data_IF_580052429132
#
_entry.id   IF_580052429132
#
_cell.length_a   1.000
_cell.length_b   1.000
_cell.length_c   1.000
_cell.angle_alpha   90.00
_cell.angle_beta   90.00
_cell.angle_gamma   90.00
#
_symmetry.space_group_name_H-M   'P 1'
#
loop_
_entity.id
_entity.type
_entity.pdbx_description
1 polymer ?
#
# COMPACT_ATOMS: atom_id res chain seq x y z
N UNK A 1 22.40 -12.01 11.98
CA UNK A 1 21.28 -12.79 11.70
C UNK A 1 22.25 -13.02 10.35
N UNK A 2 22.30 -15.00 10.31
CA UNK A 2 23.28 -15.43 9.26
C UNK A 2 22.62 -14.88 7.78
N UNK A 3 23.38 -14.54 6.87
CA UNK A 3 22.93 -14.61 5.61
C UNK A 3 22.96 -16.50 5.08
N UNK A 4 21.55 -16.58 4.81
CA UNK A 4 21.08 -17.64 3.82
C UNK A 4 20.31 -18.94 4.62
N UNK A 5 19.73 -18.32 5.88
CA UNK A 5 18.73 -19.78 6.23
C UNK A 5 17.08 -19.14 5.98
N UNK A 6 17.26 -19.34 4.71
CA UNK A 6 15.22 -19.20 3.99
C UNK A 6 14.54 -19.68 5.56
N UNK A 7 13.95 -19.05 5.49
CA UNK A 7 12.56 -19.35 6.13
C UNK A 7 11.48 -20.45 5.95
N UNK A 8 11.92 -21.86 7.15
CA UNK A 8 11.29 -22.68 6.45
C UNK A 8 9.89 -22.97 5.50
N UNK A 9 8.70 -22.49 5.93
CA UNK A 9 8.05 -21.74 4.73
C UNK A 9 8.51 -21.27 3.42
N UNK A 10 9.40 -20.58 2.96
CA UNK A 10 9.79 -20.41 2.34
C UNK A 10 10.48 -21.56 1.21
N UNK A 11 11.60 -22.02 1.93
CA UNK A 11 11.91 -23.49 1.42
C UNK A 11 10.32 -24.35 1.25
N UNK A 12 9.58 -24.61 1.60
CA UNK A 12 8.49 -25.21 1.27
C UNK A 12 7.84 -25.02 0.47
N UNK A 13 7.83 -23.30 0.48
CA UNK A 13 6.69 -22.76 -0.92
C UNK A 13 8.08 -22.73 -2.42
N UNK A 14 9.05 -22.66 -2.45
CA UNK A 14 10.02 -22.86 -3.34
C UNK A 14 10.56 -24.56 -4.19
N UNK A 15 9.84 -25.17 -3.16
CA UNK A 15 9.94 -26.51 -3.77
C UNK A 15 8.63 -27.38 -4.19
N UNK A 16 7.53 -26.49 -3.59
CA UNK A 16 6.18 -26.44 -4.71
C UNK A 16 5.87 -27.03 -5.91
N UNK A 17 4.92 -28.13 -6.50
CA UNK A 17 4.82 -27.83 -7.60
C UNK A 17 3.76 -26.99 -8.25
N UNK A 18 2.98 -26.36 -7.51
CA UNK A 18 2.02 -25.36 -7.63
C UNK A 18 2.90 -24.17 -8.52
N UNK A 19 2.73 -23.25 -9.02
CA UNK A 19 3.64 -22.49 -9.65
C UNK A 19 3.25 -20.92 -9.23
N UNK A 20 2.33 -20.91 -8.62
CA UNK A 20 1.75 -20.07 -7.87
C UNK A 20 3.15 -19.56 -6.39
N UNK A 21 2.45 -21.12 -5.86
CA UNK A 21 3.30 -21.15 -4.73
C UNK A 21 4.37 -20.99 -4.60
N UNK A 22 5.42 -21.40 -5.52
CA UNK A 22 6.83 -20.74 -6.15
C UNK A 22 7.52 -19.34 -6.30
N UNK A 23 6.14 -18.95 -7.13
CA UNK A 23 6.40 -17.64 -7.72
C UNK A 23 5.89 -16.77 -6.08
N UNK A 24 4.89 -17.22 -4.82
CA UNK A 24 5.24 -16.50 -3.90
C UNK A 24 6.83 -16.51 -3.29
N UNK A 25 7.44 -17.48 -3.17
CA UNK A 25 8.85 -17.34 -2.64
C UNK A 25 9.89 -16.61 -3.40
N UNK A 26 10.18 -16.42 -4.58
CA UNK A 26 10.32 -15.81 -5.29
C UNK A 26 10.49 -14.55 -5.16
N UNK A 27 8.86 -14.29 -4.94
CA UNK A 27 8.72 -12.55 -4.59
C UNK A 27 8.78 -11.94 -3.30
N UNK A 28 8.84 -13.06 -1.88
CA UNK A 28 9.54 -12.90 -0.74
C UNK A 28 10.79 -12.57 -0.70
N UNK A 29 12.04 -13.32 -1.68
CA UNK A 29 13.15 -13.56 -1.83
C UNK A 29 13.57 -12.19 -2.22
N UNK A 30 13.10 -11.69 -3.18
CA UNK A 30 13.10 -10.13 -3.67
C UNK A 30 12.86 -9.44 -3.09
N UNK A 31 11.91 -9.26 -1.82
CA UNK A 31 11.35 -8.16 -1.00
C UNK A 31 12.47 -8.01 0.39
N UNK A 32 12.82 -9.33 0.88
CA UNK A 32 13.70 -9.27 1.77
C UNK A 32 14.35 -8.23 2.58
N UNK A 33 15.08 -7.37 1.40
CA UNK A 33 15.52 -6.61 1.76
C UNK A 33 14.86 -5.32 3.18
N UNK A 34 14.03 -5.25 2.42
CA UNK A 34 12.49 -3.88 2.62
C UNK A 34 11.76 -4.86 4.00
N UNK A 35 11.61 -6.14 3.89
CA UNK A 35 11.23 -7.07 5.43
C UNK A 35 12.12 -6.91 6.68
N UNK A 36 13.38 -7.41 6.27
CA UNK A 36 14.63 -7.03 7.03
C UNK A 36 14.88 -5.92 7.66
N UNK A 37 14.71 -4.86 6.58
CA UNK A 37 14.98 -3.28 7.04
C UNK A 37 13.52 -2.76 8.32
N UNK A 38 12.44 -3.80 7.87
CA UNK A 38 10.88 -3.29 8.69
C UNK A 38 11.30 -4.06 10.17
N UNK A 39 11.97 -5.09 10.31
CA UNK A 39 12.24 -5.85 11.28
C UNK A 39 13.07 -4.78 12.04
N UNK A 40 13.98 -4.22 11.54
CA UNK A 40 15.40 -3.78 12.45
C UNK A 40 14.84 -2.43 12.67
N UNK A 41 13.96 -1.87 11.88
CA UNK A 41 13.92 -0.10 12.18
C UNK A 41 12.90 0.17 12.87
N UNK A 42 11.70 -0.88 12.71
CA UNK A 42 10.31 -0.58 13.63
C UNK A 42 9.59 -0.21 11.83
N UNK A 43 9.65 0.49 11.01
CA UNK A 43 9.35 1.52 10.04
C UNK A 43 8.06 1.03 9.39
N UNK A 44 7.55 0.96 9.55
CA UNK A 44 6.07 0.46 9.32
C UNK A 44 5.50 1.08 7.75
N UNK A 45 4.80 0.57 6.47
CA UNK A 45 4.22 1.49 5.34
C UNK A 45 2.51 1.89 6.03
N UNK A 46 2.83 1.56 7.47
CA UNK A 46 0.87 2.08 7.54
C UNK A 46 0.48 3.12 7.79
N UNK A 47 1.39 3.93 7.37
CA UNK A 47 0.85 5.74 7.48
C UNK A 47 0.53 5.71 5.92
N UNK A 48 1.00 4.85 4.80
CA UNK A 48 1.17 4.98 3.51
C UNK A 48 -0.18 4.22 2.75
N UNK A 49 -0.13 3.33 3.33
CA UNK A 49 -1.56 2.48 3.45
C UNK A 49 -2.66 2.92 3.99
N UNK A 50 -2.67 3.95 4.65
CA UNK A 50 -4.14 4.40 5.66
C UNK A 50 -4.18 5.46 4.87
N UNK A 51 -3.50 6.41 4.40
CA UNK A 51 -3.67 7.43 2.95
C UNK A 51 -4.15 6.64 1.58
N UNK A 52 -3.60 5.26 1.12
CA UNK A 52 -3.99 4.53 0.16
C UNK A 52 -5.64 4.39 0.11
N UNK A 53 -5.38 3.90 1.38
CA UNK A 53 -7.24 3.33 1.74
C UNK A 53 -8.25 4.58 1.58
N UNK A 54 -7.70 5.58 2.16
CA UNK A 54 -8.79 6.60 2.10
C UNK A 54 -8.88 7.69 0.72
N UNK A 55 -8.01 7.71 0.06
CA UNK A 55 -8.25 7.91 -2.08
C UNK A 55 -8.35 7.00 -2.58
N UNK A 56 -8.53 5.56 -2.11
CA UNK A 56 -9.70 4.27 -2.63
C UNK A 56 -10.89 4.51 -2.16
N UNK A 57 -11.26 5.00 -1.21
CA UNK A 57 -12.33 5.19 -0.46
C UNK A 57 -13.14 6.33 -1.63
N UNK A 58 -12.50 7.46 -1.48
CA UNK A 58 -12.95 8.63 -1.81
C UNK A 58 -12.70 8.19 -3.46
N UNK A 59 -12.48 7.66 -4.33
CA UNK A 59 -12.49 7.25 -6.06
C UNK A 59 -13.41 5.98 -5.77
N UNK A 60 -13.70 5.40 -4.98
CA UNK A 60 -14.71 4.68 -5.35
C UNK A 60 -16.18 5.45 -5.22
N UNK A 61 -16.29 6.09 -3.78
CA UNK A 61 -17.71 6.64 -3.67
C UNK A 61 -17.63 8.25 -5.41
N UNK A 62 -16.63 8.45 -5.76
CA UNK A 62 -16.67 8.99 -7.01
C UNK A 62 -17.12 8.34 -8.26
N UNK A 63 -17.00 6.98 -8.30
CA UNK A 63 -17.51 6.33 -9.44
C UNK A 63 -18.45 6.70 -10.76
N UNK A 64 -17.83 7.15 -11.60
CA UNK A 64 -19.29 7.92 -12.49
C UNK A 64 -18.98 9.38 -13.13
N UNK A 65 -18.39 9.94 -12.15
CA UNK A 65 -17.98 11.61 -12.13
C UNK A 65 -16.92 11.41 -13.79
N UNK A 66 -17.08 11.90 -14.59
CA UNK A 66 -16.15 12.30 -15.40
C UNK A 66 -15.18 12.93 -15.80
N UNK A 67 -14.63 13.86 -14.65
CA UNK A 67 -13.95 15.18 -14.64
C UNK A 67 -12.58 14.45 -13.81
N UNK A 68 -11.88 14.34 -14.38
CA UNK A 68 -10.74 14.46 -14.04
C UNK A 68 -9.85 14.61 -12.63
N UNK A 69 -9.94 16.55 -13.12
CA UNK A 69 -9.72 17.27 -11.70
C UNK A 69 -10.02 17.17 -10.84
N UNK A 70 -11.30 17.33 -10.63
CA UNK A 70 -12.28 17.05 -9.41
C UNK A 70 -11.62 15.72 -8.95
N UNK A 71 -11.73 14.52 -9.36
CA UNK A 71 -10.90 13.41 -8.62
C UNK A 71 -9.72 13.42 -7.99
N UNK A 72 -9.12 14.35 -8.87
CA UNK A 72 -7.30 14.90 -8.06
C UNK A 72 -7.75 15.73 -6.81
N UNK A 73 -9.02 16.48 -7.28
CA UNK A 73 -8.72 17.63 -6.12
C UNK A 73 -9.52 16.62 -4.36
N UNK A 74 -10.86 15.95 -4.88
CA UNK A 74 -11.27 15.26 -3.83
C UNK A 74 -10.07 14.45 -3.03
N UNK A 75 -9.30 13.33 -3.78
CA UNK A 75 -8.03 12.99 -3.56
C UNK A 75 -7.47 13.85 -2.22
N UNK A 76 -6.86 14.88 -3.05
CA UNK A 76 -6.34 16.20 -2.24
C UNK A 76 -7.02 16.42 -0.68
N UNK A 77 -8.05 17.14 -1.11
CA UNK A 77 -8.58 17.50 -0.18
C UNK A 77 -8.81 16.28 1.27
N UNK A 78 -9.06 15.08 1.02
CA UNK A 78 -8.99 14.29 2.35
C UNK A 78 -7.75 13.38 2.59
N UNK A 79 -6.56 13.48 2.21
CA UNK A 79 -5.15 13.65 2.36
C UNK A 79 -4.62 14.38 3.21
N UNK A 80 -4.51 15.34 2.76
CA UNK A 80 -4.11 16.59 3.04
C UNK A 80 -4.46 17.52 4.08
N UNK A 81 -4.31 17.88 5.49
CA UNK A 81 -5.19 18.76 6.24
C UNK A 81 -5.17 20.32 5.52
N UNK A 82 -4.17 20.79 5.41
CA UNK A 82 -4.34 22.06 4.53
C UNK A 82 -5.50 22.15 3.52
N UNK A 83 -5.74 20.91 2.43
CA UNK A 83 -6.47 21.02 1.68
C UNK A 83 -8.14 21.08 1.80
N UNK A 84 -8.25 20.62 3.28
CA UNK A 84 -9.66 20.79 3.74
C UNK A 84 -10.29 21.75 3.69
N UNK A 85 -9.41 22.91 4.52
CA UNK A 85 -10.31 24.25 4.00
C UNK A 85 -10.80 24.72 2.80
N UNK A 86 -10.83 24.12 1.68
CA UNK A 86 -11.34 24.76 0.57
C UNK A 86 -12.63 24.15 0.23
N UNK A 87 -13.12 23.61 0.95
CA UNK A 87 -14.82 22.94 1.05
C UNK A 87 -15.49 23.78 1.96
N UNK A 88 -14.74 24.56 2.45
CA UNK A 88 -15.59 25.67 3.30
C UNK A 88 -15.48 26.66 2.47
N UNK A 89 -16.51 27.01 1.19
CA UNK A 89 -17.32 27.88 0.66
C UNK A 89 -18.58 27.79 0.51
N UNK A 90 -19.49 28.80 1.00
CA UNK A 90 -20.66 28.94 0.62
C UNK A 90 -21.04 28.46 2.52
N UNK A 91 -21.88 28.64 3.20
CA UNK A 91 -23.45 28.97 3.77
C UNK A 91 -24.15 28.33 2.51
N UNK A 92 -24.67 27.12 3.16
CA UNK A 92 -26.34 27.03 2.55
C UNK A 92 -26.95 26.64 4.07
#
# INVERSE_FOLDING_TARGET
>A
MVPGTRLPLLTWCADSDIPEVRQLAVTVDRWWPEIEAFIDTGHSNAKSEGINRVIKLVARNAFGFRNADNQRLRTHCVTTRRARGHLRTAQL
#
